data_IF_013204782994
#
_entry.id   IF_013204782994
#
_cell.length_a   1.000
_cell.length_b   1.000
_cell.length_c   1.000
_cell.angle_alpha   90.00
_cell.angle_beta   90.00
_cell.angle_gamma   90.00
#
_symmetry.space_group_name_H-M   'P 1'
#
loop_
_entity.id
_entity.type
_entity.pdbx_description
1 polymer ?
#
# COMPACT_ATOMS: atom_id res chain seq x y z
N UNK A 1 32.19 -38.27 19.97
CA UNK A 1 33.13 -37.46 19.72
C UNK A 1 33.70 -37.10 21.21
N UNK A 2 34.97 -36.81 21.24
CA UNK A 2 35.33 -36.93 22.45
C UNK A 2 35.47 -35.50 23.12
N UNK A 3 35.37 -35.59 24.48
CA UNK A 3 35.11 -33.71 25.13
C UNK A 3 35.79 -32.75 24.29
N UNK A 4 37.16 -33.17 23.70
CA UNK A 4 38.19 -32.05 23.51
C UNK A 4 37.46 -31.28 22.50
N UNK A 5 37.50 -32.27 21.40
CA UNK A 5 36.61 -32.16 20.07
C UNK A 5 35.75 -31.15 20.23
N UNK A 6 34.78 -31.67 21.17
CA UNK A 6 33.48 -30.36 21.14
C UNK A 6 33.82 -29.00 21.90
N UNK A 7 35.19 -28.95 22.21
CA UNK A 7 35.04 -27.86 23.25
C UNK A 7 36.32 -26.58 22.24
N UNK A 8 36.82 -27.78 21.40
CA UNK A 8 37.57 -27.35 19.86
C UNK A 8 36.86 -26.35 18.95
N UNK A 9 35.24 -27.68 18.55
CA UNK A 9 34.17 -26.81 17.61
C UNK A 9 33.43 -25.64 18.08
N UNK A 10 33.31 -25.57 19.47
CA UNK A 10 32.61 -24.18 19.99
C UNK A 10 33.69 -23.43 19.97
N UNK A 11 34.72 -23.20 20.59
CA UNK A 11 35.73 -22.64 20.15
C UNK A 11 35.72 -21.85 18.90
N UNK A 12 35.87 -22.59 17.64
CA UNK A 12 35.81 -22.68 16.10
C UNK A 12 34.46 -21.41 16.39
N UNK A 13 33.42 -22.15 16.30
CA UNK A 13 32.21 -21.11 15.96
C UNK A 13 32.06 -19.85 17.03
N UNK A 14 32.48 -19.60 18.48
CA UNK A 14 32.86 -18.63 19.14
C UNK A 14 33.51 -17.48 17.87
N UNK A 15 34.64 -17.83 17.59
CA UNK A 15 35.42 -17.09 17.11
C UNK A 15 34.89 -16.69 15.66
N UNK A 16 34.43 -17.45 14.92
CA UNK A 16 33.69 -17.21 13.56
C UNK A 16 32.45 -16.21 13.83
N UNK A 17 31.37 -16.81 14.94
CA UNK A 17 30.31 -15.66 14.65
C UNK A 17 31.22 -14.27 15.40
N UNK A 18 31.92 -14.17 16.36
CA UNK A 18 32.53 -13.04 16.71
C UNK A 18 33.47 -12.28 15.60
N UNK A 19 34.05 -12.52 14.58
CA UNK A 19 34.66 -12.15 13.51
C UNK A 19 33.45 -11.63 12.83
N UNK A 20 32.29 -12.20 12.50
CA UNK A 20 31.44 -11.92 11.82
C UNK A 20 30.55 -10.75 11.86
N UNK A 21 30.22 -10.87 13.28
CA UNK A 21 29.50 -9.63 14.04
C UNK A 21 30.24 -8.61 14.05
N UNK A 22 31.52 -8.47 14.50
CA UNK A 22 32.36 -7.18 14.60
C UNK A 22 33.04 -7.18 12.92
N UNK A 23 32.79 -8.11 11.66
CA UNK A 23 32.51 -7.60 10.40
C UNK A 23 31.70 -6.67 9.83
N UNK A 24 30.51 -7.41 10.54
CA UNK A 24 28.99 -6.58 10.13
C UNK A 24 28.85 -5.41 10.65
N UNK A 25 29.27 -5.11 12.19
CA UNK A 25 29.00 -3.61 13.09
C UNK A 25 30.07 -3.11 12.08
N UNK A 26 31.34 -3.31 11.48
CA UNK A 26 32.46 -2.15 11.07
C UNK A 26 31.81 -2.16 9.57
N UNK A 27 31.64 -2.90 8.84
CA UNK A 27 31.32 -2.35 7.41
C UNK A 27 29.26 -2.19 7.56
N UNK A 28 28.52 -2.71 8.35
CA UNK A 28 27.08 -2.43 8.36
C UNK A 28 26.63 -1.24 9.19
N UNK A 29 27.80 -0.24 8.95
CA UNK A 29 27.52 1.36 9.73
C UNK A 29 26.76 2.14 8.90
N UNK A 30 26.45 1.86 7.59
CA UNK A 30 25.45 2.25 6.44
C UNK A 30 25.10 1.66 5.95
N UNK A 31 23.84 0.79 6.64
CA UNK A 31 22.47 0.76 6.21
C UNK A 31 21.59 -0.06 7.30
N UNK A 32 20.43 0.96 7.19
CA UNK A 32 19.07 0.47 7.99
C UNK A 32 18.96 0.05 9.17
N UNK A 33 18.75 1.30 9.54
CA UNK A 33 17.98 2.03 11.01
C UNK A 33 16.49 2.13 10.91
N UNK A 34 15.74 1.02 11.24
CA UNK A 34 14.12 1.61 10.74
C UNK A 34 13.55 2.33 12.15
N UNK A 35 13.28 3.14 12.54
CA UNK A 35 12.60 3.64 13.53
C UNK A 35 12.20 5.33 13.37
N UNK A 36 11.31 5.97 13.33
CA UNK A 36 9.95 6.74 13.67
C UNK A 36 10.15 8.52 14.47
N UNK A 37 9.86 9.15 13.70
CA UNK A 37 9.74 10.27 14.71
C UNK A 37 10.59 11.36 14.47
N UNK A 38 9.75 12.44 13.39
CA UNK A 38 9.58 13.95 13.37
C UNK A 38 10.69 15.00 13.36
N UNK A 39 10.11 16.33 13.06
CA UNK A 39 10.89 17.58 12.63
C UNK A 39 11.91 18.31 11.90
N UNK A 40 11.48 18.46 10.81
CA UNK A 40 11.56 20.22 10.18
C UNK A 40 12.98 20.51 9.82
N UNK A 41 13.30 20.68 8.77
CA UNK A 41 14.12 22.14 8.32
C UNK A 41 13.90 22.03 6.89
N UNK A 42 13.89 23.06 6.78
CA UNK A 42 13.85 23.99 5.37
C UNK A 42 14.95 23.91 3.78
N UNK A 43 14.70 23.83 2.85
CA UNK A 43 15.67 24.35 2.04
C UNK A 43 15.87 23.61 0.62
N UNK A 44 15.56 23.53 -0.63
CA UNK A 44 16.90 24.12 -1.46
C UNK A 44 16.97 22.51 -2.55
N UNK A 45 16.48 22.48 -4.09
CA UNK A 45 17.05 22.44 -4.84
C UNK A 45 17.51 20.55 -5.20
N UNK A 46 17.00 20.49 -6.26
CA UNK A 46 16.87 19.26 -7.65
C UNK A 46 17.70 18.02 -7.36
N UNK A 47 16.70 17.04 -7.46
CA UNK A 47 17.49 16.13 -9.05
C UNK A 47 18.26 14.87 -8.22
N UNK A 48 16.74 13.33 -7.99
CA UNK A 48 16.87 12.20 -7.89
C UNK A 48 15.41 12.11 -8.53
N UNK A 49 15.83 10.49 -8.95
CA UNK A 49 14.90 10.07 -10.10
C UNK A 49 13.66 9.59 -8.13
N UNK A 50 12.79 10.40 -8.19
CA UNK A 50 11.58 9.36 -7.67
C UNK A 50 10.93 8.77 -8.16
N UNK A 51 10.36 7.32 -8.07
CA UNK A 51 9.77 6.72 -8.90
C UNK A 51 8.49 6.74 -8.60
N UNK A 52 7.80 7.27 -9.84
CA UNK A 52 6.34 8.34 -9.82
C UNK A 52 5.29 7.92 -9.26
N UNK A 53 5.63 7.24 -7.86
CA UNK A 53 4.22 6.18 -7.29
C UNK A 53 4.31 6.83 -6.01
N UNK A 54 5.00 7.92 -5.13
CA UNK A 54 4.67 8.16 -3.63
C UNK A 54 5.08 9.76 -3.86
N UNK A 55 4.07 10.71 -4.37
CA UNK A 55 3.61 11.92 -4.01
C UNK A 55 1.99 11.86 -4.01
N UNK A 56 1.64 11.41 -2.65
CA UNK A 56 0.02 11.93 -1.91
C UNK A 56 0.25 13.39 -2.40
N UNK A 57 -1.30 13.41 -3.29
CA UNK A 57 -1.55 14.90 -3.26
C UNK A 57 -1.83 16.07 -2.53
N UNK A 58 -0.93 17.21 -2.66
CA UNK A 58 -1.10 18.04 -1.53
C UNK A 58 -2.55 18.19 -1.82
N UNK A 59 -3.61 18.41 -1.10
CA UNK A 59 -4.87 19.11 -1.37
C UNK A 59 -5.06 20.28 -0.29
N UNK A 60 -5.34 21.78 -1.49
CA UNK A 60 -5.82 23.09 -0.71
C UNK A 60 -6.95 22.69 0.30
N UNK A 61 -7.11 23.01 1.30
CA UNK A 61 -8.59 23.20 2.13
C UNK A 61 -9.13 24.02 1.91
N UNK A 62 -8.44 25.18 0.74
CA UNK A 62 -9.37 26.70 0.54
C UNK A 62 -9.88 26.35 -1.05
N UNK A 63 -9.28 25.30 -1.60
CA UNK A 63 -9.88 25.63 -3.01
C UNK A 63 -11.45 25.18 -2.90
N UNK A 64 -12.06 25.78 -3.89
CA UNK A 64 -13.18 25.12 -3.58
C UNK A 64 -14.09 23.59 -4.33
N UNK A 65 -14.90 22.71 -3.60
CA UNK A 65 -15.35 21.84 -4.54
C UNK A 65 -16.35 21.37 -5.05
N UNK A 66 -16.08 21.64 -6.70
CA UNK A 66 -17.14 22.23 -7.33
C UNK A 66 -17.18 21.33 -8.92
N UNK A 67 -16.29 19.93 -8.23
CA UNK A 67 -15.90 18.77 -9.87
C UNK A 67 -16.32 17.74 -8.99
N UNK A 68 -17.55 17.47 -9.39
CA UNK A 68 -18.40 16.12 -8.99
C UNK A 68 -17.49 14.65 -9.77
N UNK A 69 -17.17 13.96 -9.29
CA UNK A 69 -16.73 12.13 -9.08
C UNK A 69 -17.86 11.42 -10.52
N UNK A 70 -17.11 10.99 -11.55
CA UNK A 70 -17.89 10.22 -11.82
C UNK A 70 -18.95 8.86 -11.61
N UNK A 71 -18.58 8.33 -10.53
CA UNK A 71 -18.75 7.16 -10.23
C UNK A 71 -19.87 7.53 -8.91
N UNK A 72 -19.46 8.72 -8.32
CA UNK A 72 -20.35 9.08 -6.74
C UNK A 72 -21.03 10.19 -6.65
N UNK A 73 -20.81 11.06 -7.34
CA UNK A 73 -21.36 12.54 -7.60
C UNK A 73 -20.47 13.67 -6.44
N UNK A 74 -19.84 12.41 -5.78
CA UNK A 74 -19.04 13.67 -4.58
C UNK A 74 -18.43 14.67 -5.15
N UNK A 75 -18.37 15.66 -4.79
CA UNK A 75 -17.56 17.15 -4.89
C UNK A 75 -16.16 17.22 -4.53
N UNK A 76 -15.53 17.49 -5.30
CA UNK A 76 -13.70 17.91 -5.04
C UNK A 76 -13.16 18.78 -5.83
N UNK A 77 -12.13 19.25 -5.28
CA UNK A 77 -11.30 20.16 -6.14
C UNK A 77 -10.80 19.91 -7.75
N UNK A 78 -10.13 21.03 -8.34
CA UNK A 78 -9.92 20.68 -9.44
C UNK A 78 -8.28 20.04 -9.69
N UNK A 79 -7.63 20.51 -8.31
CA UNK A 79 -6.57 19.58 -8.36
C UNK A 79 -6.67 17.84 -8.33
N UNK A 80 -7.67 17.80 -7.35
CA UNK A 80 -7.81 16.22 -7.43
C UNK A 80 -8.33 15.66 -8.78
N UNK A 81 -9.30 16.62 -9.49
CA UNK A 81 -9.76 16.16 -10.75
C UNK A 81 -9.25 15.12 -11.80
N UNK A 82 -8.18 16.73 -11.73
CA UNK A 82 -6.79 16.59 -12.41
C UNK A 82 -5.86 15.20 -12.15
N UNK A 83 -5.87 14.58 -11.29
CA UNK A 83 -5.38 13.99 -10.84
C UNK A 83 -5.98 12.53 -10.93
N UNK A 84 -6.94 12.19 -10.49
CA UNK A 84 -7.78 11.08 -11.20
C UNK A 84 -7.87 10.93 -12.92
N UNK A 85 -8.01 11.77 -13.73
CA UNK A 85 -7.88 11.85 -14.73
C UNK A 85 -6.91 11.22 -15.31
N UNK A 86 -5.70 11.36 -14.80
CA UNK A 86 -4.57 10.94 -15.27
C UNK A 86 -4.08 9.35 -15.07
N UNK A 87 -5.20 8.78 -14.59
CA UNK A 87 -5.19 7.05 -14.28
C UNK A 87 -6.39 6.53 -14.64
N UNK A 88 -6.87 5.11 -13.98
CA UNK A 88 -8.01 4.36 -14.47
C UNK A 88 -8.40 4.05 -12.89
N UNK A 89 -9.48 3.68 -13.11
CA UNK A 89 -9.97 3.13 -11.81
C UNK A 89 -9.33 2.22 -11.12
N UNK A 90 -9.20 1.33 -10.12
CA UNK A 90 -8.74 0.65 -9.79
C UNK A 90 -9.75 -0.54 -9.27
N UNK A 91 -10.27 -2.16 -9.05
CA UNK A 91 -11.17 -2.25 -9.06
C UNK A 91 -9.92 -3.88 -8.02
N UNK A 92 -10.13 -3.81 -7.04
CA UNK A 92 -9.99 -4.78 -6.00
C UNK A 92 -10.61 -5.15 -5.54
N UNK A 93 -10.33 -6.49 -5.05
CA UNK A 93 -11.15 -7.78 -4.49
C UNK A 93 -10.79 -8.05 -3.19
N UNK A 94 -11.61 -8.01 -2.20
CA UNK A 94 -11.17 -7.44 -0.70
C UNK A 94 -12.13 -8.76 -0.05
N UNK A 95 -11.99 -9.74 0.94
CA UNK A 95 -12.41 -10.75 1.85
C UNK A 95 -13.57 -10.43 2.30
N UNK A 96 -14.56 -10.79 2.34
CA UNK A 96 -15.49 -11.03 3.69
C UNK A 96 -15.75 -11.49 4.56
N UNK A 97 -15.02 -12.53 4.77
CA UNK A 97 -15.35 -13.57 5.72
C UNK A 97 -15.37 -12.98 7.29
N UNK A 98 -16.16 -13.77 8.26
CA UNK A 98 -16.24 -12.90 9.47
C UNK A 98 -15.16 -13.18 10.18
N UNK A 99 -13.85 -13.58 10.54
CA UNK A 99 -13.14 -13.61 10.67
C UNK A 99 -11.55 -12.69 10.12
N UNK A 100 -12.12 -11.82 8.90
CA UNK A 100 -11.73 -10.99 7.75
C UNK A 100 -11.71 -9.71 8.51
N UNK A 101 -12.83 -9.68 8.90
CA UNK A 101 -13.62 -8.31 9.65
C UNK A 101 -12.98 -7.32 10.77
N UNK A 102 -12.58 -6.80 11.00
CA UNK A 102 -13.01 -5.23 9.55
C UNK A 102 -12.04 -5.15 8.35
N UNK A 103 -12.64 -4.43 7.54
CA UNK A 103 -11.59 -4.85 6.02
C UNK A 103 -10.88 -3.20 6.45
N UNK A 104 -9.48 -2.94 5.60
CA UNK A 104 -8.49 -2.24 5.39
C UNK A 104 -9.24 -1.20 4.55
N UNK A 105 -9.03 0.13 4.50
CA UNK A 105 -9.25 1.05 2.89
C UNK A 105 -10.52 0.64 2.66
N UNK A 106 -11.81 0.09 2.76
CA UNK A 106 -12.89 -0.25 2.04
C UNK A 106 -13.93 1.07 2.45
N UNK A 107 -13.71 1.69 3.63
CA UNK A 107 -14.32 3.04 3.49
C UNK A 107 -13.47 4.13 2.41
N UNK A 108 -13.08 3.81 1.80
CA UNK A 108 -12.54 4.98 0.36
C UNK A 108 -12.98 4.40 -0.92
N UNK A 109 -13.12 3.37 -1.16
CA UNK A 109 -14.21 3.15 -2.14
C UNK A 109 -15.07 3.91 -2.47
N UNK A 110 -14.99 4.50 -3.98
CA UNK A 110 -16.52 5.16 -4.76
C UNK A 110 -17.55 3.94 -4.92
N UNK A 111 -17.44 2.74 -5.25
CA UNK A 111 -18.26 1.71 -5.85
C UNK A 111 -17.77 0.32 -4.90
N UNK A 112 -18.86 -0.37 -3.97
CA UNK A 112 -18.46 -1.48 -3.57
C UNK A 112 -19.80 -2.71 -3.91
N UNK A 113 -19.39 -3.69 -4.80
CA UNK A 113 -19.90 -4.56 -5.14
C UNK A 113 -19.58 -6.11 -3.93
N UNK A 114 -21.13 -6.35 -3.91
CA UNK A 114 -21.21 -7.92 -2.96
C UNK A 114 -21.64 -8.76 -3.66
N UNK A 115 -20.96 -10.17 -3.43
CA UNK A 115 -21.54 -11.05 -4.32
C UNK A 115 -21.16 -12.59 -3.79
N UNK A 116 -22.03 -13.52 -3.59
CA UNK A 116 -21.28 -15.33 -3.41
C UNK A 116 -20.25 -15.22 -3.84
N UNK A 117 -18.97 -15.97 -3.05
CA UNK A 117 -17.77 -16.45 -3.98
C UNK A 117 -17.66 -17.70 -3.65
N UNK A 118 -17.59 -18.37 -2.61
CA UNK A 118 -17.03 -19.76 -2.08
C UNK A 118 -17.99 -20.36 -0.91
N UNK A 119 -18.70 -21.18 -1.02
CA UNK A 119 -19.09 -22.13 0.15
C UNK A 119 -20.30 -21.26 0.87
N UNK A 120 -21.32 -20.09 0.00
CA UNK A 120 -22.07 -19.22 0.52
C UNK A 120 -21.24 -17.58 1.20
N UNK A 121 -20.25 -17.91 1.12
CA UNK A 121 -19.40 -16.77 1.90
C UNK A 121 -19.01 -15.18 0.59
N UNK A 122 -19.71 -14.48 0.83
CA UNK A 122 -19.03 -13.34 0.10
C UNK A 122 -17.79 -12.91 -0.15
N UNK A 123 -17.55 -11.99 -1.23
CA UNK A 123 -16.28 -10.88 -1.41
C UNK A 123 -16.83 -9.92 -1.94
N UNK A 124 -15.74 -8.50 -1.50
CA UNK A 124 -16.46 -7.55 -2.01
C UNK A 124 -15.52 -7.12 -3.12
N UNK A 125 -15.89 -6.41 -4.41
CA UNK A 125 -15.51 -6.20 -5.21
C UNK A 125 -15.57 -4.35 -5.54
N UNK A 126 -14.42 -3.74 -4.91
CA UNK A 126 -14.45 -2.14 -4.44
C UNK A 126 -13.64 -1.79 -5.63
N UNK A 127 -14.30 -0.24 -5.95
CA UNK A 127 -13.36 0.74 -6.63
C UNK A 127 -13.14 1.85 -6.01
N UNK A 128 -11.88 1.98 -6.72
CA UNK A 128 -11.38 3.52 -6.04
C UNK A 128 -10.65 4.04 -7.17
N UNK A 129 -10.92 5.08 -7.31
CA UNK A 129 -11.15 6.47 -8.19
C UNK A 129 -11.00 7.90 -7.77
N UNK A 130 -12.02 8.26 -7.33
CA UNK A 130 -11.89 9.72 -7.26
C UNK A 130 -10.78 9.96 -5.93
N UNK A 131 -11.28 9.52 -4.30
CA UNK A 131 -11.27 9.76 -3.06
C UNK A 131 -9.41 9.48 -2.37
N UNK A 132 -9.04 8.52 -3.64
CA UNK A 132 -7.95 7.78 -2.84
C UNK A 132 -6.65 8.23 -3.35
N UNK A 133 -6.43 9.20 -3.92
CA UNK A 133 -5.50 10.07 -4.78
C UNK A 133 -5.19 10.82 -3.30
N UNK A 134 -5.74 11.19 -2.08
CA UNK A 134 -5.74 12.10 -1.12
C UNK A 134 -4.81 11.34 0.01
N UNK A 135 -5.11 10.20 0.36
CA UNK A 135 -4.43 9.06 1.19
C UNK A 135 -3.98 7.88 1.10
N UNK A 136 -2.85 7.56 1.71
CA UNK A 136 -1.92 6.50 1.67
C UNK A 136 -2.63 5.22 2.50
N UNK A 137 -3.58 4.59 1.66
CA UNK A 137 -5.03 3.76 2.06
C UNK A 137 -4.07 2.20 1.68
N UNK A 138 -4.11 1.30 3.20
CA UNK A 138 -4.06 0.04 2.81
C UNK A 138 -5.07 -1.04 2.55
N UNK A 139 -5.40 -1.38 1.52
CA UNK A 139 -6.15 -2.48 1.23
C UNK A 139 -6.00 -3.70 1.35
N UNK A 140 -6.90 -4.38 2.60
CA UNK A 140 -6.63 -5.94 2.95
C UNK A 140 -7.87 -6.19 3.65
N UNK A 141 -8.40 -7.74 3.60
CA UNK A 141 -7.67 -8.41 3.05
C UNK A 141 -7.83 -8.73 1.77
N UNK A 142 -7.11 -8.86 0.87
CA UNK A 142 -6.57 -9.10 -0.76
C UNK A 142 -7.32 -10.74 -0.97
N UNK A 143 -7.99 -11.16 -1.98
CA UNK A 143 -8.73 -12.47 -2.22
C UNK A 143 -8.37 -12.73 -3.73
N UNK A 144 -8.72 -14.10 -4.25
CA UNK A 144 -8.69 -14.64 -5.66
C UNK A 144 -10.16 -13.49 -6.29
N UNK A 145 -9.97 -13.35 -7.28
CA UNK A 145 -11.03 -12.94 -8.54
C UNK A 145 -11.86 -14.12 -8.96
N UNK A 146 -13.44 -13.88 -9.11
CA UNK A 146 -14.19 -14.63 -9.94
C UNK A 146 -14.38 -13.97 -11.28
N UNK A 147 -14.85 -14.52 -11.80
CA UNK A 147 -15.05 -14.55 -13.54
C UNK A 147 -16.34 -13.19 -14.18
N UNK A 148 -16.95 -13.33 -12.50
CA UNK A 148 -18.13 -12.64 -12.88
C UNK A 148 -17.96 -11.06 -12.24
N UNK A 149 -16.69 -10.43 -11.23
CA UNK A 149 -16.19 -9.44 -11.00
C UNK A 149 -15.39 -9.03 -12.30
N UNK A 150 -14.80 -9.65 -13.28
CA UNK A 150 -14.25 -9.38 -14.18
C UNK A 150 -15.01 -8.44 -15.13
N UNK A 151 -16.55 -9.05 -15.70
CA UNK A 151 -17.19 -8.42 -16.51
C UNK A 151 -17.80 -7.32 -16.09
N UNK A 152 -18.13 -7.12 -14.32
CA UNK A 152 -17.98 -5.90 -13.93
C UNK A 152 -17.13 -4.93 -13.77
N UNK A 153 -15.43 -5.40 -13.58
CA UNK A 153 -14.40 -4.54 -13.45
C UNK A 153 -14.37 -3.69 -15.46
N UNK A 154 -14.89 -4.60 -15.90
CA UNK A 154 -14.63 -4.13 -17.93
C UNK A 154 -15.90 -2.59 -17.68
N UNK A 155 -16.57 -2.94 -17.19
CA UNK A 155 -17.42 -1.95 -17.18
C UNK A 155 -17.02 -0.04 -16.96
N UNK A 156 -16.17 -0.44 -15.82
CA UNK A 156 -15.54 0.91 -15.54
C UNK A 156 -13.73 1.34 -16.01
N UNK A 157 -13.54 0.54 -17.19
CA UNK A 157 -12.22 0.46 -17.83
C UNK A 157 -12.13 1.76 -19.11
N UNK A 158 -13.49 2.17 -19.25
CA UNK A 158 -13.54 3.15 -20.34
C UNK A 158 -12.83 4.73 -20.04
N UNK A 159 -12.48 5.53 -20.33
CA UNK A 159 -12.52 7.16 -20.29
C UNK A 159 -13.70 7.67 -20.01
N UNK A 160 -13.80 7.89 -18.51
CA UNK A 160 -14.74 8.46 -17.56
C UNK A 160 -14.64 9.92 -17.93
#
# INVERSE_FOLDING_TARGET
MSKPHLLIALAIYIISAAGAFAAFSYLGGKSATAGTADQATTAGTNGSGTTALGTLLTINPSEPRDQACPLNGKLYTVTEKTAWEKRRPLFVMIENTPDSRPQSGLSKADVVFEAVAEGGITRFGAIFYCGVQADDIILAPIRSARTYYIDWASGFNRPM
#
